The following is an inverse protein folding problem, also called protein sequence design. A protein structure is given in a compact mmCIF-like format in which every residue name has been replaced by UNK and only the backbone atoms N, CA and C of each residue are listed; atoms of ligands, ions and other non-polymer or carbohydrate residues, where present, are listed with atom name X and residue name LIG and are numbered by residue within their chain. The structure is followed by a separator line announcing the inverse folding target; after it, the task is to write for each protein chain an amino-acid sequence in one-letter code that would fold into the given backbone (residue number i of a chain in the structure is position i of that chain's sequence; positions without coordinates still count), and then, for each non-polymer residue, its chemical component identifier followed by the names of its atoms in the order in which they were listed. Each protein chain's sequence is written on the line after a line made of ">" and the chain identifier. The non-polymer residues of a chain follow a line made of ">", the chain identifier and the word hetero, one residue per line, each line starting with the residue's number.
data_IF_230212785832
#
_entry.id   IF_230212785832
#
_cell.length_a   1.000
_cell.length_b   1.000
_cell.length_c   1.000
_cell.angle_alpha   90.00
_cell.angle_beta   90.00
_cell.angle_gamma   90.00
#
_symmetry.space_group_name_H-M   'P 1'
#
loop_
_entity.id
_entity.type
_entity.pdbx_description
1 polymer ?
#
# COMPACT_ATOMS: atom_id res chain seq x y z
N UNK A 1 -0.71 -8.58 -2.65
CA UNK A 1 0.54 -7.52 -2.80
C UNK A 1 1.89 -7.82 -2.49
N UNK A 2 2.99 -7.54 -2.60
CA UNK A 2 4.22 -7.66 -1.87
C UNK A 2 4.80 -6.05 -2.90
N UNK A 3 6.00 -5.54 -2.32
CA UNK A 3 6.59 -4.12 -2.89
C UNK A 3 7.59 -4.42 -2.57
N UNK A 4 8.49 -3.42 -3.95
CA UNK A 4 10.31 -3.28 -3.03
C UNK A 4 9.97 -1.70 -3.02
N UNK A 5 10.87 -1.72 -1.75
CA UNK A 5 10.97 -0.30 -1.28
C UNK A 5 12.47 0.36 -1.88
N UNK A 6 12.85 1.44 -2.02
CA UNK A 6 13.96 1.96 -2.81
C UNK A 6 14.85 3.22 -2.29
N UNK A 7 15.74 2.98 -2.36
CA UNK A 7 16.62 3.79 -1.48
C UNK A 7 16.27 5.16 -1.07
N UNK A 8 15.56 5.92 -1.54
CA UNK A 8 14.96 7.16 -0.98
C UNK A 8 14.88 7.34 0.24
N UNK A 9 15.08 6.31 1.15
CA UNK A 9 14.64 6.89 2.69
C UNK A 9 16.10 6.77 3.57
N UNK A 10 17.27 6.23 3.05
CA UNK A 10 18.48 6.09 3.67
C UNK A 10 18.97 7.50 4.50
N UNK A 11 18.56 8.15 4.16
CA UNK A 11 18.87 9.91 4.79
C UNK A 11 17.67 10.08 6.26
N UNK A 12 16.72 9.43 5.86
CA UNK A 12 15.52 9.14 7.06
C UNK A 12 15.32 8.27 8.62
N UNK A 13 16.42 7.03 7.67
CA UNK A 13 16.62 5.63 8.50
C UNK A 13 17.45 5.91 10.18
N UNK A 14 18.02 7.12 10.39
CA UNK A 14 18.47 8.06 11.76
C UNK A 14 17.80 8.28 12.28
N UNK A 15 16.82 9.11 12.08
CA UNK A 15 15.54 10.15 12.78
C UNK A 15 14.42 9.40 13.01
N UNK A 16 13.99 7.85 12.29
CA UNK A 16 12.57 7.19 12.25
C UNK A 16 13.12 6.23 13.29
N UNK A 17 14.36 5.67 13.44
CA UNK A 17 14.51 4.54 13.94
C UNK A 17 14.56 4.42 15.59
N UNK A 18 14.75 5.17 16.43
CA UNK A 18 15.64 4.82 18.06
C UNK A 18 13.94 4.74 18.63
N UNK A 19 12.88 5.15 18.35
CA UNK A 19 11.48 4.88 19.48
C UNK A 19 10.36 4.14 19.81
N UNK A 20 10.36 3.74 17.10
CA UNK A 20 9.62 3.00 17.04
C UNK A 20 9.77 1.71 16.80
N UNK A 21 11.25 1.30 16.51
CA UNK A 21 12.16 0.38 16.60
C UNK A 21 12.19 -0.48 17.02
N UNK A 22 12.46 0.47 18.37
CA UNK A 22 12.73 -0.31 19.67
C UNK A 22 11.61 -0.85 20.72
N UNK A 23 10.48 -0.09 20.51
CA UNK A 23 9.17 -0.96 21.09
C UNK A 23 8.70 -2.06 20.61
N UNK A 24 9.09 -2.48 19.24
CA UNK A 24 8.24 -3.41 18.35
C UNK A 24 8.88 -4.48 18.33
N UNK A 25 10.58 -4.36 18.31
CA UNK A 25 11.65 -5.48 18.58
C UNK A 25 11.45 -5.75 16.62
N UNK A 26 11.15 -4.82 15.80
CA UNK A 26 11.22 -5.18 14.13
C UNK A 26 12.14 -3.93 13.73
N UNK A 27 12.75 -4.41 12.69
CA UNK A 27 13.68 -3.99 11.68
C UNK A 27 12.72 -2.83 10.90
N UNK A 28 13.09 -1.41 10.40
CA UNK A 28 12.02 -0.46 9.64
C UNK A 28 12.64 -0.71 8.47
N UNK A 29 11.60 -1.23 7.43
CA UNK A 29 11.86 -1.95 6.08
C UNK A 29 12.30 -0.97 5.20
N UNK A 30 13.44 -0.33 4.90
CA UNK A 30 13.66 0.88 3.88
C UNK A 30 14.05 0.83 2.27
N UNK A 31 14.81 -1.13 1.90
CA UNK A 31 14.81 -1.18 0.89
C UNK A 31 14.93 -2.89 0.56
N UNK A 32 14.56 -3.60 -0.25
CA UNK A 32 14.42 -4.38 0.15
C UNK A 32 12.50 -4.98 -0.41
N UNK A 33 12.51 -6.19 -0.33
CA UNK A 33 10.72 -6.93 -0.56
C UNK A 33 10.21 -6.63 0.73
N UNK A 34 9.23 -5.92 0.63
CA UNK A 34 8.34 -5.41 1.67
C UNK A 34 7.20 -6.48 1.96
N UNK A 35 6.64 -6.89 2.51
CA UNK A 35 5.63 -8.35 2.77
C UNK A 35 4.43 -7.35 4.32
N UNK A 36 3.61 -8.15 4.25
CA UNK A 36 2.44 -7.95 5.42
C UNK A 36 3.05 -8.28 6.71
N UNK A 37 2.64 -7.40 7.39
CA UNK A 37 3.43 -7.00 8.84
C UNK A 37 4.58 -6.16 9.29
N UNK A 38 5.15 -5.92 7.92
CA UNK A 38 6.46 -5.35 8.09
C UNK A 38 6.23 -3.72 8.40
N UNK A 39 7.47 -3.28 8.70
CA UNK A 39 7.03 -1.79 9.52
C UNK A 39 8.12 -1.37 8.21
N UNK A 40 7.10 -0.32 6.78
CA UNK A 40 8.35 0.59 6.38
C UNK A 40 7.95 2.29 6.93
N UNK A 41 8.64 3.52 5.78
CA UNK A 41 8.37 4.71 5.89
C UNK A 41 6.66 4.91 5.07
N UNK A 42 6.00 5.93 6.05
CA UNK A 42 4.86 6.09 5.17
C UNK A 42 4.69 7.56 5.26
N UNK A 43 4.03 7.90 4.07
CA UNK A 43 3.71 9.41 3.86
C UNK A 43 2.21 9.78 4.58
N UNK A 44 2.21 10.87 5.58
CA UNK A 44 0.85 11.24 5.93
C UNK A 44 1.15 12.59 6.74
N UNK A 45 -0.11 13.03 7.19
CA UNK A 45 0.00 14.34 7.43
C UNK A 45 0.37 14.33 9.03
N UNK A 46 1.16 14.85 9.11
CA UNK A 46 1.12 14.93 10.98
C UNK A 46 0.25 16.21 11.69
N UNK A 47 -0.16 16.21 13.10
CA UNK A 47 -1.13 16.61 13.81
C UNK A 47 -1.58 18.14 13.19
N UNK A 48 -0.50 18.77 12.31
CA UNK A 48 -0.79 20.29 11.88
C UNK A 48 -0.89 19.97 10.58
N UNK A 49 -1.48 19.16 9.75
CA UNK A 49 -1.48 19.03 8.45
C UNK A 49 0.15 18.98 7.39
N UNK A 50 0.68 18.90 8.09
CA UNK A 50 2.39 18.83 7.38
C UNK A 50 2.51 17.66 6.62
N UNK A 51 2.83 17.86 5.52
CA UNK A 51 3.42 16.41 5.01
C UNK A 51 4.77 15.29 5.69
N UNK A 52 4.56 14.50 6.27
CA UNK A 52 5.77 13.99 7.13
C UNK A 52 5.64 12.41 6.28
N UNK A 53 6.67 11.93 7.17
CA UNK A 53 6.91 10.39 7.03
C UNK A 53 6.78 9.94 8.48
N UNK A 54 6.23 8.86 8.62
CA UNK A 54 6.18 8.07 9.52
C UNK A 54 6.20 6.29 9.43
N UNK A 55 7.23 5.49 10.87
CA UNK A 55 7.13 3.83 10.80
C UNK A 55 5.64 3.79 10.58
N UNK A 56 5.15 2.76 9.74
CA UNK A 56 3.91 2.18 9.78
C UNK A 56 3.74 0.58 9.43
N UNK A 57 3.21 0.33 10.56
CA UNK A 57 3.44 -1.76 10.10
C UNK A 57 1.89 -2.12 9.14
N UNK A 58 2.36 -2.71 8.29
CA UNK A 58 1.42 -2.81 7.32
C UNK A 58 0.56 -3.94 7.60
N UNK A 59 -0.98 -3.86 8.17
CA UNK A 59 -2.24 -4.57 8.33
C UNK A 59 -3.07 -3.93 9.43
N UNK A 60 -3.89 -3.70 9.29
CA UNK A 60 -5.49 -3.25 10.08
C UNK A 60 -5.43 -4.72 10.86
N UNK A 61 -5.65 -4.57 12.24
CA UNK A 61 -6.33 -5.41 13.10
C UNK A 61 -7.95 -5.73 13.12
N UNK A 62 -8.65 -6.96 12.35
CA UNK A 62 -9.95 -7.14 12.21
C UNK A 62 -10.29 -7.12 13.56
N UNK A 63 -11.37 -6.63 13.32
CA UNK A 63 -12.52 -6.39 14.85
C UNK A 63 -12.48 -7.82 15.49
N UNK A 64 -12.22 -8.93 15.59
CA UNK A 64 -12.11 -10.09 15.98
C UNK A 64 -10.72 -10.28 16.23
N UNK A 65 -9.75 -9.48 16.47
CA UNK A 65 -8.34 -9.63 16.58
C UNK A 65 -7.85 -10.71 16.44
N UNK A 66 -8.26 -11.51 15.31
CA UNK A 66 -8.14 -13.09 14.92
C UNK A 66 -7.03 -12.68 13.48
N UNK A 67 -7.26 -11.75 12.72
CA UNK A 67 -6.68 -11.47 11.15
C UNK A 67 -6.54 -10.12 10.61
N UNK A 68 -5.48 -10.31 10.48
CA UNK A 68 -4.41 -8.77 9.59
C UNK A 68 -5.40 -8.42 8.35
N UNK A 69 -5.87 -7.37 7.93
CA UNK A 69 -6.28 -6.68 6.93
C UNK A 69 -5.26 -5.91 6.51
N UNK A 70 -4.92 -7.05 4.99
CA UNK A 70 -3.41 -5.75 4.61
C UNK A 70 -3.83 -4.63 3.48
N UNK A 71 -5.29 -5.35 2.57
CA UNK A 71 -5.41 -4.57 1.62
C UNK A 71 -6.83 -3.91 1.81
N UNK A 72 -7.32 -2.90 1.52
CA UNK A 72 -9.08 -2.44 1.29
C UNK A 72 -8.95 -2.30 -0.20
N UNK A 73 -10.53 -2.77 -0.52
CA UNK A 73 -10.83 -2.25 -1.45
C UNK A 73 -11.30 -1.26 -1.93
N UNK A 74 -11.05 -0.39 -2.61
CA UNK A 74 -11.79 1.03 -3.43
C UNK A 74 -13.75 1.41 -3.01
N UNK A 75 -13.75 0.48 -3.77
CA UNK A 75 -15.25 0.44 -4.11
C UNK A 75 -15.84 0.09 -2.46
N UNK A 76 -15.40 -0.23 -1.63
CA UNK A 76 -16.10 -0.24 -0.38
C UNK A 76 -15.60 0.27 0.76
N UNK A 77 -14.33 0.73 0.98
CA UNK A 77 -13.84 1.62 1.52
C UNK A 77 -14.56 2.54 2.40
N UNK A 78 -15.13 3.46 1.62
CA UNK A 78 -16.38 4.21 2.62
C UNK A 78 -17.40 4.16 3.39
N UNK A 79 -17.86 2.58 2.73
CA UNK A 79 -18.79 1.94 3.33
C UNK A 79 -18.82 0.96 4.87
N UNK A 80 -17.32 0.18 4.55
CA UNK A 80 -17.06 -0.82 5.74
C UNK A 80 -16.41 0.15 6.98
N UNK A 81 -17.32 -0.52 8.10
CA UNK A 81 -16.93 0.42 9.31
C UNK A 81 -15.51 0.68 10.07
N UNK A 82 -14.92 -0.16 9.64
CA UNK A 82 -13.60 -0.33 9.52
C UNK A 82 -12.33 0.30 8.85
N UNK A 83 -12.89 0.58 7.86
CA UNK A 83 -12.14 1.67 6.78
C UNK A 83 -12.63 3.08 6.89
N UNK A 84 -13.67 3.31 7.14
CA UNK A 84 -14.29 4.64 6.78
C UNK A 84 -14.15 5.56 7.57
N UNK A 85 -13.87 5.62 8.99
CA UNK A 85 -12.81 6.61 9.10
C UNK A 85 -11.55 7.10 8.79
N UNK A 86 -10.97 6.10 8.51
CA UNK A 86 -9.51 6.05 7.81
C UNK A 86 -10.01 6.92 5.97
N UNK A 87 -11.06 6.84 5.06
CA UNK A 87 -10.95 6.74 4.31
C UNK A 87 -11.23 8.36 4.09
N UNK A 88 -12.06 8.78 5.35
CA UNK A 88 -12.69 10.27 5.10
C UNK A 88 -10.76 10.89 5.63
N UNK A 89 -10.16 10.96 6.30
CA UNK A 89 -9.51 11.62 7.35
C UNK A 89 -7.97 11.09 7.50
N UNK A 90 -7.98 9.58 7.16
CA UNK A 90 -6.03 9.30 7.46
C UNK A 90 -6.07 8.45 6.12
N UNK A 91 -5.71 9.04 5.51
CA UNK A 91 -5.04 8.66 3.96
C UNK A 91 -3.68 8.98 4.16
N UNK A 92 -2.94 7.91 3.49
CA UNK A 92 -1.77 7.69 3.27
C UNK A 92 -0.88 7.79 2.09
N UNK A 93 0.54 7.73 1.64
CA UNK A 93 0.83 7.10 0.56
C UNK A 93 2.23 6.27 1.09
N UNK A 94 2.33 5.09 0.22
CA UNK A 94 3.34 4.32 0.34
C UNK A 94 4.63 4.00 -0.78
N UNK A 95 5.71 4.69 -0.45
CA UNK A 95 6.39 4.40 -1.61
C UNK A 95 7.15 3.03 -2.11
N UNK A 96 7.05 2.52 -3.54
CA UNK A 96 7.44 1.63 -3.66
C UNK A 96 8.15 1.50 -5.52
N UNK A 97 9.16 0.67 -5.48
CA UNK A 97 9.83 0.73 -7.18
C UNK A 97 8.67 0.07 -8.08
N UNK A 98 7.72 -1.27 -7.69
CA UNK A 98 7.08 -1.60 -8.63
C UNK A 98 6.73 -2.63 -7.05
N UNK A 99 5.04 -3.12 -7.78
CA UNK A 99 4.25 -4.49 -6.42
C UNK A 99 4.52 -5.88 -7.10
N UNK A 100 4.61 -6.60 -6.54
CA UNK A 100 4.22 -8.23 -7.00
C UNK A 100 3.44 -8.86 -6.96
N UNK A 101 2.96 -9.76 -7.98
CA UNK A 101 1.42 -10.41 -7.70
C UNK A 101 2.06 -11.94 -9.09
N UNK A 102 1.28 -12.59 -8.34
CA UNK A 102 1.16 -14.29 -8.58
C UNK A 102 0.24 -14.22 -9.36
N UNK A 103 0.73 -15.08 -10.52
CA UNK A 103 -0.80 -15.91 -11.64
C UNK A 103 -1.33 -16.47 -10.62
N UNK A 104 -2.54 -16.41 -11.03
CA UNK A 104 -3.32 -17.44 -10.33
C UNK A 104 -4.28 -18.08 -11.04
N UNK A 105 -4.38 -19.49 -11.63
CA UNK A 105 -5.30 -20.36 -12.25
C UNK A 105 -5.62 -21.36 -11.86
N UNK A 106 -7.25 -21.48 -12.45
CA UNK A 106 -7.87 -23.14 -12.09
C UNK A 106 -7.02 -24.55 -12.77
N UNK A 107 -6.48 -25.01 -12.24
CA UNK A 107 -6.20 -26.08 -12.26
C UNK A 107 -7.26 -27.12 -13.29
N UNK A 108 -7.29 -28.33 -13.75
CA UNK A 108 -7.74 -29.43 -14.18
C UNK A 108 -8.95 -29.98 -13.05
N UNK A 109 -8.50 -30.18 -11.70
CA UNK A 109 -9.47 -30.21 -10.46
C UNK A 109 -10.08 -29.41 -10.09
N UNK A 110 -9.86 -27.98 -10.76
CA UNK A 110 -10.81 -27.13 -10.26
C UNK A 110 -10.18 -26.20 -9.04
N UNK A 111 -9.23 -26.89 -8.58
CA UNK A 111 -8.22 -26.28 -7.37
C UNK A 111 -7.60 -24.37 -8.25
N UNK A 112 -7.35 -23.70 -6.88
CA UNK A 112 -6.90 -22.45 -7.75
C UNK A 112 -5.38 -23.11 -7.45
N UNK A 113 -4.36 -22.55 -8.56
CA UNK A 113 -2.75 -22.69 -8.18
C UNK A 113 -1.98 -21.67 -8.20
N UNK A 114 -1.06 -21.19 -7.95
CA UNK A 114 -0.42 -19.96 -8.33
C UNK A 114 0.86 -20.69 -9.28
N UNK A 115 0.67 -19.51 -10.38
CA UNK A 115 1.82 -19.78 -10.77
C UNK A 115 2.97 -18.58 -10.80
N UNK A 116 3.46 -18.15 -11.98
CA UNK A 116 4.40 -17.30 -12.14
C UNK A 116 4.47 -15.98 -11.21
N UNK A 117 5.62 -15.62 -10.63
CA UNK A 117 5.73 -14.38 -10.05
C UNK A 117 6.04 -13.05 -11.12
N UNK A 118 5.04 -12.04 -11.09
CA UNK A 118 5.56 -11.03 -11.88
C UNK A 118 5.47 -9.60 -11.05
N UNK A 119 6.69 -8.57 -11.25
CA UNK A 119 6.76 -7.28 -11.08
C UNK A 119 5.54 -6.44 -11.74
N UNK A 120 5.52 -5.20 -11.62
CA UNK A 120 4.71 -4.41 -12.51
C UNK A 120 4.90 -3.25 -11.64
N UNK A 121 4.94 -2.36 -12.74
CA UNK A 121 5.21 -0.74 -12.30
C UNK A 121 4.75 0.38 -13.38
N UNK A 122 3.79 1.31 -12.79
CA UNK A 122 3.13 2.14 -13.34
C UNK A 122 4.87 2.73 -15.01
N UNK A 123 3.75 2.95 -16.33
CA UNK A 123 4.81 3.32 -17.24
C UNK A 123 5.27 4.41 -17.03
N UNK A 124 6.22 4.56 -17.88
CA UNK A 124 6.91 5.84 -17.46
C UNK A 124 7.30 6.73 -15.83
N UNK A 125 7.24 5.65 -14.83
CA UNK A 125 7.51 5.82 -13.58
C UNK A 125 8.43 5.45 -13.00
N UNK A 126 9.48 6.04 -12.30
CA UNK A 126 10.56 5.21 -11.68
C UNK A 126 10.20 5.04 -9.89
N UNK A 127 9.22 6.14 -9.59
CA UNK A 127 8.50 5.85 -8.19
C UNK A 127 7.25 5.31 -8.23
N UNK A 128 6.45 4.06 -7.70
CA UNK A 128 4.98 4.00 -8.00
C UNK A 128 4.50 4.73 -6.45
N UNK A 129 3.79 5.33 -6.75
CA UNK A 129 2.75 6.01 -5.36
C UNK A 129 1.53 5.12 -4.85
N UNK A 130 1.58 4.48 -4.20
CA UNK A 130 0.91 3.36 -3.81
C UNK A 130 -0.30 3.96 -2.65
N UNK A 131 -1.75 4.48 -2.67
CA UNK A 131 -2.51 4.74 -1.59
C UNK A 131 -3.12 3.89 -1.06
N UNK A 132 -2.82 4.58 0.37
CA UNK A 132 -3.00 3.55 1.74
C UNK A 132 -4.19 4.88 2.74
N UNK A 133 -4.64 3.76 3.44
CA UNK A 133 -5.30 3.96 4.35
C UNK A 133 -4.59 3.77 6.10
N UNK A 134 -4.55 4.79 7.12
CA UNK A 134 -3.98 4.69 8.08
C UNK A 134 -4.66 4.68 9.62
N UNK A 135 -4.30 4.63 10.38
CA UNK A 135 -5.16 4.61 11.83
C UNK A 135 -4.12 3.98 12.99
N UNK A 136 -4.40 4.68 14.06
CA UNK A 136 -3.43 4.19 15.21
C UNK A 136 -3.89 2.50 15.84
N UNK A 137 -3.35 1.81 16.31
CA UNK A 137 -3.93 0.47 17.22
C UNK A 137 -2.98 0.29 18.39
N UNK A 138 -3.28 0.57 19.11
CA UNK A 138 -2.21 0.17 20.32
C UNK A 138 -1.13 1.27 20.64
N UNK A 139 -1.22 2.38 20.26
CA UNK A 139 -0.64 3.68 20.32
C UNK A 139 0.31 3.67 19.02
N UNK A 140 0.43 2.61 18.06
CA UNK A 140 1.35 2.60 16.93
C UNK A 140 0.64 2.84 15.53
N UNK A 141 1.20 3.52 14.62
CA UNK A 141 0.55 3.70 13.13
C UNK A 141 0.38 2.31 12.43
N UNK A 142 -0.87 1.84 11.90
CA UNK A 142 -1.03 1.06 11.14
C UNK A 142 -1.34 1.14 9.94
N UNK A 143 -1.20 0.89 8.66
CA UNK A 143 -1.36 1.40 7.19
C UNK A 143 -2.57 -0.22 6.41
N UNK A 144 -2.72 0.15 5.80
CA UNK A 144 -3.76 -0.92 4.57
C UNK A 144 -3.17 -0.11 3.30
N UNK A 145 -2.90 -0.93 1.84
CA UNK A 145 -3.35 -0.77 0.58
C UNK A 145 -4.19 -0.74 -0.09
N UNK A 146 -4.44 1.05 -0.63
CA UNK A 146 -6.14 0.21 -1.11
C UNK A 146 -6.03 -0.63 -2.67
N UNK A 147 -6.88 -1.27 -3.06
CA UNK A 147 -6.79 -1.96 -4.41
C UNK A 147 -7.99 -1.54 -4.86
N UNK A 148 -7.71 -1.62 -6.29
CA UNK A 148 -9.13 -1.17 -7.28
C UNK A 148 -8.96 -2.48 -8.09
N UNK A 149 -9.93 -2.32 -9.13
CA UNK A 149 -10.24 -3.28 -10.20
C UNK A 149 -8.93 -3.49 -11.27
N UNK A 150 -8.53 -4.73 -12.08
CA UNK A 150 -7.46 -4.25 -12.71
C UNK A 150 -7.65 -3.87 -13.81
N UNK A 151 -7.13 -3.60 -14.98
CA UNK A 151 -7.26 -3.61 -16.95
C UNK A 151 -7.29 -4.77 -17.15
N UNK A 152 -7.75 -4.76 -17.90
CA UNK A 152 -8.38 -6.59 -18.56
C UNK A 152 -7.08 -6.97 -18.75
N UNK A 153 -5.92 -6.66 -18.86
CA UNK A 153 -4.61 -7.20 -19.17
C UNK A 153 -4.00 -7.68 -17.90
N UNK A 154 -4.10 -6.81 -17.04
CA UNK A 154 -3.75 -7.47 -15.24
C UNK A 154 -4.35 -8.31 -15.11
N UNK A 155 -6.07 -8.26 -15.14
CA UNK A 155 -6.92 -9.05 -15.15
C UNK A 155 -6.69 -10.62 -14.94
N UNK A 156 -5.52 -11.32 -16.43
CA UNK A 156 -5.63 -12.17 -16.79
C UNK A 156 -4.40 -12.92 -15.82
N UNK A 157 -3.81 -12.18 -14.69
CA UNK A 157 -2.59 -12.41 -14.18
C UNK A 157 -3.43 -12.61 -12.29
N UNK A 158 -3.74 -11.39 -12.17
CA UNK A 158 -4.66 -11.13 -11.00
C UNK A 158 -5.90 -10.57 -10.44
N UNK A 159 -7.25 -10.52 -10.05
CA UNK A 159 -7.90 -10.22 -9.60
C UNK A 159 -8.06 -8.57 -9.12
N UNK A 160 -7.36 -8.25 -8.47
CA UNK A 160 -6.89 -6.88 -8.20
C UNK A 160 -5.81 -6.10 -8.37
N UNK A 161 -5.85 -5.20 -8.70
CA UNK A 161 -3.88 -4.24 -8.22
C UNK A 161 -4.22 -2.81 -7.53
N UNK A 162 -2.73 -2.25 -6.87
CA UNK A 162 -2.84 -1.57 -6.19
C UNK A 162 -3.69 -0.37 -6.44
N UNK A 163 -4.51 0.90 -5.48
CA UNK A 163 -5.11 2.26 -6.68
C UNK A 163 -3.17 3.23 -6.27
N UNK A 164 -2.84 3.43 -7.27
CA UNK A 164 -1.54 4.12 -7.75
C UNK A 164 -2.07 5.63 -8.19
N UNK A 165 -1.52 6.47 -7.78
CA UNK A 165 -1.68 8.08 -8.25
C UNK A 165 -0.26 8.87 -8.63
N UNK A 166 -0.83 9.43 -10.05
CA UNK A 166 0.81 10.81 -10.15
C UNK A 166 1.47 11.16 -9.14
N UNK A 167 2.34 11.26 -9.53
CA UNK A 167 3.11 12.15 -8.11
C UNK A 167 2.28 13.26 -7.72
N UNK A 168 1.77 14.49 -8.77
CA UNK A 168 1.13 15.46 -8.52
C UNK A 168 -0.21 15.46 -7.61
N UNK A 169 -0.75 14.03 -7.89
CA UNK A 169 -2.00 13.65 -7.56
C UNK A 169 -1.35 13.89 -5.78
N UNK A 170 -0.66 13.16 -5.13
CA UNK A 170 -0.21 12.60 -3.49
C UNK A 170 -0.36 13.54 -2.84
N UNK A 171 -0.53 15.16 -2.42
CA UNK A 171 -1.23 15.87 -1.77
C UNK A 171 -2.62 15.69 -1.68
N UNK A 172 -3.00 15.81 -2.43
CA UNK A 172 -4.42 16.25 -2.39
C UNK A 172 -4.81 14.82 -2.31
N UNK A 173 -4.58 13.48 -2.30
CA UNK A 173 -4.54 12.04 -1.32
C UNK A 173 -4.40 12.62 -0.02
N UNK A 174 -3.55 12.89 0.37
CA UNK A 174 -3.57 12.75 2.21
C UNK A 174 -3.98 13.95 2.65
N UNK A 175 -4.49 15.05 2.05
CA UNK A 175 -5.24 15.66 2.70
C UNK A 175 -6.85 15.80 3.54
N UNK A 176 -6.95 15.96 4.41
CA UNK A 176 -8.09 15.23 5.23
C UNK A 176 -9.61 16.02 4.49
N UNK A 177 -8.80 17.56 3.95
CA UNK A 177 -9.91 18.32 2.94
C UNK A 177 -10.32 18.07 2.02
N UNK A 178 -9.57 17.26 1.23
CA UNK A 178 -9.70 16.93 -0.13
C UNK A 178 -10.92 15.80 -0.13
N UNK A 179 -11.89 15.34 -1.08
CA UNK A 179 -12.89 14.64 -1.53
C UNK A 179 -12.17 13.09 -2.17
N UNK A 180 -11.71 11.86 -1.58
CA UNK A 180 -10.86 10.81 -2.21
C UNK A 180 -11.91 10.46 -3.47
N UNK A 181 -13.82 10.65 -3.76
CA UNK A 181 -13.67 10.13 -4.89
C UNK A 181 -13.17 11.01 -5.76
N UNK A 182 -13.08 12.15 -5.92
CA UNK A 182 -12.65 12.93 -7.09
C UNK A 182 -11.30 12.93 -7.38
N UNK A 183 -10.46 11.89 -6.75
CA UNK A 183 -9.19 11.82 -6.72
C UNK A 183 -8.40 10.76 -7.60
N UNK A 184 -9.69 9.55 -6.78
CA UNK A 184 -9.25 8.31 -7.38
C UNK A 184 -9.54 7.79 -9.08
N UNK A 185 -10.04 9.00 -9.90
CA UNK A 185 -10.04 8.95 -11.34
C UNK A 185 -8.99 8.64 -12.05
N UNK A 186 -8.34 9.37 -10.82
CA UNK A 186 -6.85 9.36 -11.63
C UNK A 186 -5.87 8.62 -11.61
N UNK A 187 -6.56 7.59 -11.12
CA UNK A 187 -5.47 6.42 -10.74
C UNK A 187 -4.67 5.82 -11.71
N UNK A 188 -3.51 5.45 -12.05
CA UNK A 188 -2.59 4.85 -12.93
C UNK A 188 -3.23 3.27 -13.31
N UNK A 189 -3.26 2.77 -14.22
CA UNK A 189 -3.60 1.76 -15.09
C UNK A 189 -2.68 1.10 -16.22
N UNK A 190 -1.85 2.16 -16.78
CA UNK A 190 -0.71 1.61 -17.70
C UNK A 190 0.26 1.06 -17.06
N UNK A 191 0.78 -0.44 -17.16
CA UNK A 191 2.03 -1.20 -16.18
C UNK A 191 2.74 -1.27 -17.50
N UNK A 192 3.83 -1.22 -17.05
CA UNK A 192 4.98 -2.73 -17.10
C UNK A 192 4.73 -3.57 -16.33
N UNK A 193 5.07 -4.92 -17.05
CA UNK A 193 4.97 -6.03 -16.74
C UNK A 193 6.17 -6.86 -16.84
N UNK A 194 6.38 -7.17 -15.85
CA UNK A 194 8.11 -8.36 -16.00
C UNK A 194 7.53 -9.31 -15.25
N UNK A 195 7.90 -10.91 -15.44
CA UNK A 195 8.22 -11.96 -15.11
C UNK A 195 9.29 -11.54 -14.25
N UNK A 196 9.01 -11.70 -12.77
CA UNK A 196 9.96 -11.98 -11.90
C UNK A 196 10.65 -12.92 -11.20
N UNK A 197 12.06 -13.43 -11.39
CA UNK A 197 12.62 -14.55 -10.69
C UNK A 197 12.64 -14.81 -9.21
N UNK A 198 12.41 -15.67 -9.31
CA UNK A 198 11.85 -16.48 -7.83
C UNK A 198 12.67 -16.25 -7.14
#
# INVERSE_FOLDING_TARGET
>A
IFFKNSVLFSDLKSSLTSKFVDTHARPLITDGEVRPTDIVPVIAPNAKGIKSVFPMQWGFLARNGKRSLFNARVESAMKKPIFKDAWKSHRCIILASYYFEWEHFKSTDGKTKTGDKYAFQPTGCIVTWLCGLYRIEDGYPVFVVLTKEPTAELSKIHDRMPLMLPKEKTDDWISPESNPDEIVPFALSDMVIEKAEG
#
